data_IF_835124804639
#
_entry.id   IF_835124804639
#
_cell.length_a   1.000
_cell.length_b   1.000
_cell.length_c   1.000
_cell.angle_alpha   90.00
_cell.angle_beta   90.00
_cell.angle_gamma   90.00
#
_symmetry.space_group_name_H-M   'P 1'
#
loop_
_entity.id
_entity.type
_entity.pdbx_description
1 polymer ?
#
# COMPACT_ATOMS: atom_id res chain seq x y z
N UNK A 1 4.17 -13.68 -20.24
CA UNK A 1 4.77 -12.00 -20.72
C UNK A 1 4.08 -11.49 -19.78
N UNK A 2 5.17 -9.91 -19.20
CA UNK A 2 4.69 -9.16 -18.05
C UNK A 2 3.80 -8.00 -18.91
N UNK A 3 3.09 -7.46 -17.94
CA UNK A 3 2.14 -6.39 -18.37
C UNK A 3 2.46 -5.22 -17.98
N UNK A 4 3.60 -5.33 -17.15
CA UNK A 4 4.43 -3.77 -16.79
C UNK A 4 4.26 -2.49 -17.74
N UNK A 5 4.38 -2.68 -18.77
CA UNK A 5 3.90 -1.88 -19.78
C UNK A 5 2.99 -0.90 -19.74
N UNK A 6 2.00 -1.59 -19.07
CA UNK A 6 0.39 -0.89 -18.85
C UNK A 6 0.42 0.11 -17.95
N UNK A 7 1.83 -0.06 -17.22
CA UNK A 7 1.72 0.97 -16.42
C UNK A 7 2.42 2.13 -16.64
N UNK A 8 1.93 3.78 -16.76
CA UNK A 8 2.33 4.42 -16.99
C UNK A 8 3.97 4.60 -17.06
N UNK A 9 4.60 4.71 -18.09
CA UNK A 9 5.94 5.30 -17.79
C UNK A 9 6.61 6.43 -16.60
N UNK A 10 5.44 7.74 -16.61
CA UNK A 10 6.15 8.95 -15.79
C UNK A 10 5.97 7.96 -14.07
N UNK A 11 4.77 7.03 -13.93
CA UNK A 11 4.93 6.59 -13.09
C UNK A 11 6.12 5.27 -12.58
N UNK A 12 6.74 4.57 -13.66
CA UNK A 12 7.30 3.74 -13.47
C UNK A 12 8.79 4.49 -13.52
N UNK A 13 9.17 6.09 -13.79
CA UNK A 13 10.30 6.74 -13.35
C UNK A 13 9.93 7.33 -11.93
N UNK A 14 8.88 7.07 -11.37
CA UNK A 14 8.69 7.63 -9.89
C UNK A 14 8.82 6.45 -8.75
N UNK A 15 8.24 5.11 -9.41
CA UNK A 15 8.05 4.18 -8.26
C UNK A 15 9.08 2.80 -8.84
N UNK A 16 9.88 1.89 -8.65
CA UNK A 16 9.83 0.54 -8.57
C UNK A 16 8.93 -0.11 -8.26
N UNK A 17 8.49 -0.68 -10.05
CA UNK A 17 7.27 -1.78 -9.77
C UNK A 17 7.60 -2.72 -10.26
N UNK A 18 6.80 -3.80 -9.54
CA UNK A 18 7.19 -5.29 -9.64
C UNK A 18 5.34 -5.51 -9.84
N UNK A 19 4.93 -6.64 -10.75
CA UNK A 19 3.98 -7.46 -11.08
C UNK A 19 4.39 -9.08 -10.58
N UNK A 20 2.88 -9.54 -10.12
CA UNK A 20 2.68 -10.98 -9.94
C UNK A 20 1.60 -11.34 -10.54
N UNK A 21 1.44 -12.26 -11.79
CA UNK A 21 0.56 -13.26 -12.19
C UNK A 21 -0.26 -11.88 -13.25
N UNK A 22 0.73 -10.96 -14.05
CA UNK A 22 0.30 -10.07 -14.98
C UNK A 22 -0.77 -8.79 -13.97
N UNK A 23 -1.02 -8.61 -12.85
CA UNK A 23 -1.87 -7.45 -12.23
C UNK A 23 -1.68 -6.24 -12.81
N UNK A 24 -1.01 -5.70 -13.66
CA UNK A 24 -1.17 -4.48 -14.45
C UNK A 24 -2.12 -4.67 -15.72
N UNK A 25 -2.51 -6.12 -15.83
CA UNK A 25 -3.04 -6.53 -16.79
C UNK A 25 -4.93 -6.82 -16.26
N UNK A 26 -4.81 -7.26 -15.28
CA UNK A 26 -6.28 -7.01 -14.86
C UNK A 26 -6.62 -5.55 -14.39
N UNK A 27 -5.81 -5.28 -13.75
CA UNK A 27 -5.90 -3.45 -13.64
C UNK A 27 -6.77 -3.00 -14.73
N UNK A 28 -5.60 -3.08 -15.94
CA UNK A 28 -6.12 -2.05 -17.20
C UNK A 28 -7.34 -2.72 -18.10
N UNK A 29 -7.80 -3.68 -17.55
CA UNK A 29 -8.98 -4.62 -18.93
C UNK A 29 -10.13 -4.78 -17.38
N UNK A 30 -9.91 -5.37 -16.70
CA UNK A 30 -10.92 -5.89 -15.69
C UNK A 30 -11.59 -4.72 -14.51
N UNK A 31 -10.29 -3.91 -14.00
CA UNK A 31 -10.75 -2.72 -13.08
C UNK A 31 -10.56 -1.32 -13.97
N UNK A 32 -10.69 -0.59 -14.89
CA UNK A 32 -10.15 0.13 -15.47
C UNK A 32 -10.29 1.52 -14.42
N UNK A 33 -11.52 1.92 -13.92
CA UNK A 33 -12.12 2.69 -12.98
C UNK A 33 -10.92 2.48 -11.64
N UNK A 34 -11.06 1.93 -11.32
CA UNK A 34 -9.87 1.36 -9.87
C UNK A 34 -8.59 2.31 -10.74
N UNK A 35 -8.31 1.59 -11.58
CA UNK A 35 -7.26 1.45 -12.10
C UNK A 35 -6.60 2.69 -12.54
N UNK A 36 -6.97 3.45 -13.24
CA UNK A 36 -7.09 5.19 -13.52
C UNK A 36 -7.16 6.27 -11.82
N UNK A 37 -7.78 5.61 -10.92
CA UNK A 37 -7.96 6.04 -9.72
C UNK A 37 -6.49 6.14 -9.01
N UNK A 38 -6.02 4.79 -8.96
CA UNK A 38 -4.98 4.67 -8.22
C UNK A 38 -3.27 5.49 -9.14
N UNK A 39 -3.31 5.20 -10.31
CA UNK A 39 -2.53 6.23 -11.27
C UNK A 39 -2.68 7.56 -10.81
N UNK A 40 -3.86 8.20 -11.00
CA UNK A 40 -3.91 9.55 -10.34
C UNK A 40 -3.54 10.13 -9.03
N UNK A 41 -3.58 9.13 -8.05
CA UNK A 41 -3.41 9.51 -6.59
C UNK A 41 -1.44 9.13 -6.89
N UNK A 42 -1.42 7.64 -7.11
CA UNK A 42 0.34 7.43 -7.28
C UNK A 42 1.02 8.70 -7.92
N UNK A 43 0.73 9.49 -8.97
CA UNK A 43 1.62 10.39 -9.71
C UNK A 43 1.19 11.78 -8.99
N UNK A 44 0.25 11.90 -7.98
CA UNK A 44 -0.05 13.45 -7.35
C UNK A 44 1.15 13.07 -6.25
N UNK A 45 1.24 12.28 -5.40
CA UNK A 45 1.84 11.67 -4.17
C UNK A 45 3.64 12.30 -4.14
N UNK A 46 3.88 12.98 -3.17
CA UNK A 46 5.11 13.06 -2.86
C UNK A 46 5.48 13.00 -1.33
N UNK A 47 6.80 12.64 -1.50
CA UNK A 47 7.43 12.24 0.11
C UNK A 47 7.84 13.24 0.49
N UNK A 48 7.47 14.00 1.35
CA UNK A 48 7.88 15.27 2.02
C UNK A 48 8.84 14.84 3.34
N UNK A 49 10.08 16.31 2.98
CA UNK A 49 10.98 15.87 4.05
C UNK A 49 10.51 16.34 5.49
N UNK A 50 9.32 17.34 5.64
CA UNK A 50 8.69 18.06 6.42
C UNK A 50 8.02 16.52 7.31
N UNK A 51 7.30 15.75 6.52
CA UNK A 51 6.72 14.64 6.46
C UNK A 51 7.22 13.41 7.08
N UNK A 52 8.43 13.16 7.06
CA UNK A 52 9.62 12.49 7.10
C UNK A 52 10.10 12.40 8.60
N UNK A 53 10.71 14.09 8.80
CA UNK A 53 11.14 14.35 9.79
C UNK A 53 10.33 14.53 10.98
N UNK A 54 8.57 14.83 10.58
CA UNK A 54 7.47 14.38 12.04
C UNK A 54 8.11 13.37 12.47
N UNK A 55 7.33 13.45 14.21
CA UNK A 55 7.10 12.54 14.84
C UNK A 55 5.94 12.35 14.67
N UNK A 56 5.33 10.56 14.38
CA UNK A 56 4.49 10.19 13.79
C UNK A 56 3.72 9.75 15.70
N UNK A 57 2.68 9.79 15.79
CA UNK A 57 1.71 9.25 16.68
C UNK A 57 1.30 7.71 16.41
N UNK A 58 0.31 7.50 15.90
CA UNK A 58 -0.57 5.98 16.34
C UNK A 58 -0.21 5.79 14.03
N UNK A 59 -0.93 7.09 13.22
CA UNK A 59 -0.07 6.65 11.82
C UNK A 59 0.74 7.81 11.51
N UNK A 60 1.57 7.53 10.59
CA UNK A 60 2.37 8.21 9.68
C UNK A 60 1.50 9.22 8.92
N UNK A 61 2.47 10.71 8.90
CA UNK A 61 1.36 11.52 7.54
C UNK A 61 1.29 11.26 6.29
N UNK A 62 2.87 10.56 5.80
CA UNK A 62 2.90 9.72 4.83
C UNK A 62 1.69 8.84 4.22
N UNK A 63 1.47 7.86 5.51
CA UNK A 63 0.46 6.79 5.23
C UNK A 63 -0.60 7.49 5.22
N UNK A 64 -1.37 8.63 5.88
CA UNK A 64 -2.92 9.08 5.68
C UNK A 64 -2.43 10.31 4.70
N UNK A 65 -1.51 10.85 4.23
CA UNK A 65 -1.76 11.43 2.38
C UNK A 65 -2.16 10.34 1.58
N UNK A 66 -2.05 9.49 1.02
CA UNK A 66 -1.52 8.43 0.42
C UNK A 66 -3.07 7.64 0.19
N UNK A 67 -3.47 7.12 1.62
CA UNK A 67 -5.22 6.81 1.86
C UNK A 67 -5.98 7.73 2.36
N UNK A 68 -5.95 8.75 2.51
CA UNK A 68 -7.00 10.17 2.63
C UNK A 68 -7.33 10.53 1.02
N UNK A 69 -6.16 10.82 0.19
CA UNK A 69 -6.15 10.76 -1.31
C UNK A 69 -6.75 9.67 -2.06
N UNK A 70 -7.02 8.25 -1.68
CA UNK A 70 -8.33 7.32 -1.62
C UNK A 70 -9.55 7.41 -1.62
N UNK A 71 -9.45 7.98 -0.24
CA UNK A 71 -10.93 7.75 0.72
C UNK A 71 -11.65 8.88 0.38
N UNK A 72 -10.75 9.81 -0.22
CA UNK A 72 -11.59 11.07 -1.23
C UNK A 72 -12.12 10.53 -2.11
N UNK A 73 -11.72 9.57 -3.40
CA UNK A 73 -12.40 8.89 -4.48
C UNK A 73 -13.32 7.20 -3.79
N UNK A 74 -13.88 7.89 -2.89
CA UNK A 74 -14.55 6.39 -2.50
C UNK A 74 -13.93 5.08 -1.91
N UNK A 75 -12.82 5.31 -2.48
CA UNK A 75 -12.36 3.78 -1.61
C UNK A 75 -12.63 3.87 -0.22
N UNK A 76 -12.51 2.25 0.88
CA UNK A 76 -12.74 2.60 1.92
C UNK A 76 -11.72 1.02 2.84
N UNK A 77 -11.84 1.43 3.89
CA UNK A 77 -10.95 0.28 5.01
C UNK A 77 -12.39 -0.69 4.73
N UNK A 78 -11.91 -2.28 4.38
CA UNK A 78 -12.72 -2.76 4.61
C UNK A 78 -11.99 -4.46 5.41
N UNK A 79 -13.10 -4.97 6.52
CA UNK A 79 -13.02 -6.05 6.81
C UNK A 79 -13.99 -7.16 5.91
N UNK A 80 -13.32 -8.12 5.75
CA UNK A 80 -14.41 -9.25 5.00
C UNK A 80 -14.57 -10.18 6.25
N UNK A 81 -15.81 -11.09 6.62
CA UNK A 81 -15.64 -11.93 7.42
C UNK A 81 -16.11 -12.85 6.46
N UNK A 82 -15.48 -14.09 6.97
CA UNK A 82 -15.55 -15.50 6.24
C UNK A 82 -15.26 -16.24 6.84
N UNK A 83 -15.86 -17.95 6.05
CA UNK A 83 -16.22 -18.71 7.00
C UNK A 83 -16.12 -19.90 6.18
N UNK A 84 -16.03 -21.06 6.46
CA UNK A 84 -15.61 -22.42 5.71
C UNK A 84 -16.51 -23.28 6.12
N UNK A 85 -18.02 -24.13 5.76
CA UNK A 85 -18.88 -24.53 6.27
C UNK A 85 -18.19 -26.12 5.68
N UNK A 86 -18.74 -27.38 6.84
CA UNK A 86 -17.89 -28.48 6.18
C UNK A 86 -18.99 -29.47 7.09
N UNK A 87 -19.72 -30.12 6.37
CA UNK A 87 -21.08 -30.99 6.78
C UNK A 87 -22.04 -30.64 7.72
N UNK A 88 -22.32 -28.79 7.32
CA UNK A 88 -23.34 -28.01 8.28
C UNK A 88 -22.75 -27.24 9.53
N UNK A 89 -21.18 -27.40 9.56
CA UNK A 89 -20.60 -26.96 11.27
C UNK A 89 -19.61 -26.26 10.11
N UNK A 90 -19.82 -24.36 10.86
CA UNK A 90 -19.36 -23.74 10.24
C UNK A 90 -18.46 -23.24 11.03
N UNK A 91 -16.83 -22.86 10.72
CA UNK A 91 -15.79 -22.44 11.11
C UNK A 91 -14.81 -21.24 10.65
N UNK A 92 -15.45 -20.22 11.24
CA UNK A 92 -14.52 -18.66 10.79
C UNK A 92 -12.86 -18.83 10.20
N UNK A 93 -13.07 -17.97 9.02
CA UNK A 93 -12.08 -17.92 8.31
C UNK A 93 -11.00 -16.51 8.73
N UNK A 94 -10.33 -16.24 9.64
CA UNK A 94 -9.94 -14.86 10.04
C UNK A 94 -8.90 -14.23 8.81
N UNK A 95 -9.69 -13.23 8.50
CA UNK A 95 -9.30 -11.96 7.66
C UNK A 95 -8.12 -11.08 8.40
N UNK A 96 -7.69 -10.46 7.47
CA UNK A 96 -7.02 -9.15 7.57
C UNK A 96 -8.02 -7.81 7.09
N UNK A 97 -8.31 -6.59 7.61
CA UNK A 97 -8.18 -5.21 7.11
C UNK A 97 -7.46 -5.36 5.75
N UNK A 98 -8.57 -5.03 4.85
CA UNK A 98 -7.49 -4.06 3.76
C UNK A 98 -8.03 -2.39 3.90
N UNK A 99 -6.78 -2.08 3.64
CA UNK A 99 -6.45 -0.21 3.97
C UNK A 99 -7.13 0.09 3.40
N UNK A 100 -7.24 0.20 1.66
CA UNK A 100 -8.34 0.80 0.53
C UNK A 100 -8.76 -0.44 -0.03
N UNK A 101 -10.40 -0.60 -0.23
CA UNK A 101 -10.95 -1.44 -1.12
C UNK A 101 -11.86 -0.79 -1.55
N UNK A 102 -11.86 -1.16 -2.82
CA UNK A 102 -12.72 -0.46 -3.95
C UNK A 102 -13.34 -1.76 -5.34
N UNK A 103 -14.90 -1.49 -5.36
CA UNK A 103 -14.82 -2.51 -6.56
C UNK A 103 -14.47 -4.20 -6.08
N UNK A 104 -13.27 -4.45 -6.98
CA UNK A 104 -12.85 -5.96 -6.42
C UNK A 104 -11.40 -5.75 -6.32
N UNK A 105 -10.84 -4.12 -5.92
CA UNK A 105 -9.25 -4.14 -5.98
C UNK A 105 -9.04 -4.03 -4.41
N UNK A 106 -8.08 -4.92 -4.09
CA UNK A 106 -7.34 -4.71 -2.60
C UNK A 106 -5.82 -3.93 -2.93
N UNK A 107 -6.16 -2.42 -1.89
CA UNK A 107 -4.73 -2.24 -2.11
C UNK A 107 -4.57 -2.39 -0.65
N UNK A 108 -3.22 -2.12 -0.11
CA UNK A 108 -2.69 -2.00 1.15
C UNK A 108 -1.62 -0.99 0.95
N UNK A 109 -1.22 -0.06 2.47
CA UNK A 109 -0.69 0.70 2.30
C UNK A 109 0.86 0.37 3.64
N UNK A 110 1.77 -0.41 3.16
CA UNK A 110 3.05 -0.82 3.75
C UNK A 110 4.00 0.14 4.19
N UNK A 111 3.76 1.31 4.93
CA UNK A 111 4.96 2.11 5.35
C UNK A 111 5.55 1.71 6.51
N UNK A 112 6.80 1.28 6.61
CA UNK A 112 7.78 1.49 8.29
C UNK A 112 7.14 0.58 9.03
N UNK A 113 6.08 -0.19 8.33
CA UNK A 113 5.72 -1.26 9.67
C UNK A 113 7.06 -2.09 9.92
N UNK A 114 6.94 -3.15 11.11
CA UNK A 114 7.86 -3.94 11.61
C UNK A 114 7.06 -5.33 11.28
N UNK A 115 7.92 -6.17 10.51
CA UNK A 115 6.90 -7.43 10.04
C UNK A 115 6.59 -7.98 11.15
N UNK A 116 5.53 -9.06 11.05
CA UNK A 116 5.55 -9.72 9.40
C UNK A 116 4.33 -9.59 8.79
N UNK A 117 3.83 -7.99 8.56
CA UNK A 117 2.95 -7.70 7.78
C UNK A 117 2.70 -8.01 5.97
N UNK A 118 3.57 -8.12 5.48
CA UNK A 118 3.88 -8.69 3.97
C UNK A 118 3.42 -10.02 4.26
N UNK A 119 3.44 -10.74 4.36
CA UNK A 119 3.22 -12.24 4.95
C UNK A 119 1.23 -12.42 5.30
N UNK A 120 1.09 -11.28 6.43
CA UNK A 120 -0.52 -11.38 6.63
C UNK A 120 -1.03 -11.05 5.32
N UNK A 121 -0.80 -9.49 4.36
CA UNK A 121 -0.94 -8.66 3.05
C UNK A 121 -1.35 -9.93 2.12
N UNK A 122 -0.38 -10.77 2.12
CA UNK A 122 -0.12 -11.50 0.86
C UNK A 122 -1.12 -12.53 0.74
N UNK A 123 -1.32 -13.27 1.91
CA UNK A 123 -2.06 -14.67 2.49
C UNK A 123 -3.55 -13.94 2.57
N UNK A 124 -3.86 -12.55 2.91
CA UNK A 124 -5.29 -12.07 2.70
C UNK A 124 -5.53 -12.00 1.08
N UNK A 125 -4.53 -11.24 0.40
CA UNK A 125 -4.70 -10.96 -0.97
C UNK A 125 -5.21 -12.56 -1.49
N UNK A 126 -4.22 -14.00 -1.19
CA UNK A 126 -4.88 -14.86 -1.99
C UNK A 126 -6.16 -15.58 -1.22
N UNK A 127 -6.43 -15.31 0.37
CA UNK A 127 -7.15 -15.95 0.82
C UNK A 127 -8.93 -15.29 0.04
N UNK A 128 -8.76 -13.99 -0.33
CA UNK A 128 -10.18 -13.07 -0.66
C UNK A 128 -10.04 -13.20 -2.41
N UNK A 129 -9.12 -13.56 -3.08
CA UNK A 129 -8.64 -13.61 -4.50
C UNK A 129 -9.61 -14.97 -4.92
N UNK A 130 -9.12 -16.61 -3.83
CA UNK A 130 -9.42 -17.61 -4.27
C UNK A 130 -11.28 -17.11 -3.53
N UNK A 131 -11.87 -16.53 -2.54
CA UNK A 131 -13.26 -16.42 -1.95
C UNK A 131 -13.79 -15.67 -3.48
N UNK A 132 -13.32 -15.42 -4.18
CA UNK A 132 -13.56 -14.07 -5.31
C UNK A 132 -14.30 -12.71 -4.94
N UNK A 133 -13.43 -12.50 -3.52
CA UNK A 133 -13.86 -11.08 -3.13
C UNK A 133 -13.44 -9.95 -3.68
N UNK A 134 -11.81 -10.28 -3.99
CA UNK A 134 -10.99 -9.66 -4.94
C UNK A 134 -10.35 -10.03 -6.24
N UNK A 135 -10.18 -9.54 -7.35
CA UNK A 135 -9.39 -10.07 -8.65
C UNK A 135 -7.94 -9.68 -8.46
N UNK A 136 -7.62 -8.51 -7.90
CA UNK A 136 -6.24 -7.90 -7.87
C UNK A 136 -5.88 -7.25 -6.60
N UNK A 137 -4.71 -7.56 -6.05
CA UNK A 137 -4.38 -7.18 -5.10
C UNK A 137 -2.98 -5.62 -5.38
N UNK A 138 -2.78 -5.02 -4.71
CA UNK A 138 -2.29 -3.55 -4.78
C UNK A 138 -1.24 -3.55 -3.26
N UNK A 139 0.13 -3.14 -3.60
CA UNK A 139 1.09 -2.82 -2.43
C UNK A 139 1.78 -1.57 -3.34
N UNK A 140 1.55 -0.56 -1.84
CA UNK A 140 2.06 0.24 -2.01
C UNK A 140 3.41 0.49 -0.62
N UNK A 141 4.62 0.47 -0.82
CA UNK A 141 5.71 0.38 0.00
C UNK A 141 6.60 1.10 -0.42
N UNK A 142 7.37 1.55 0.35
CA UNK A 142 8.97 2.13 0.13
C UNK A 142 9.88 1.39 -0.77
N UNK A 143 11.04 2.35 -1.28
CA UNK A 143 11.91 1.51 -2.28
C UNK A 143 13.17 1.27 -0.73
N UNK A 144 14.33 0.64 -0.90
CA UNK A 144 15.37 0.66 0.21
C UNK A 144 16.42 1.93 -0.07
N UNK A 145 16.19 2.20 -1.57
CA UNK A 145 17.30 3.62 -1.84
C UNK A 145 16.80 4.64 -1.01
N UNK A 146 15.55 5.02 -0.53
CA UNK A 146 15.12 5.89 0.43
C UNK A 146 16.10 5.53 1.51
N UNK A 147 16.67 5.04 2.11
CA UNK A 147 17.34 4.50 3.82
C UNK A 147 18.18 5.79 3.58
N UNK A 148 18.93 5.94 2.05
CA UNK A 148 20.08 7.06 2.06
C UNK A 148 19.63 8.60 2.50
N UNK A 149 18.20 8.79 1.87
CA UNK A 149 17.59 10.33 2.44
C UNK A 149 16.65 9.81 4.22
N UNK A 150 16.87 8.91 4.37
CA UNK A 150 16.73 8.96 5.80
C UNK A 150 17.88 9.22 6.96
N UNK A 151 18.79 9.05 6.17
CA UNK A 151 20.31 8.60 7.14
C UNK A 151 20.34 10.27 7.02
N UNK A 152 20.42 10.60 5.31
CA UNK A 152 20.89 12.01 5.78
C UNK A 152 20.13 13.41 6.62
N UNK A 153 18.82 12.79 7.01
CA UNK A 153 17.88 13.36 7.95
C UNK A 153 17.63 13.18 8.91
N UNK A 154 19.16 12.54 9.22
CA UNK A 154 18.77 11.69 10.83
C UNK A 154 18.01 10.60 11.47
N UNK A 155 17.25 10.23 10.40
CA UNK A 155 15.96 9.47 10.60
C UNK A 155 16.10 7.91 10.38
N UNK A 156 17.92 7.66 9.91
CA UNK A 156 18.05 6.42 9.78
C UNK A 156 17.60 5.08 10.24
N UNK A 157 17.64 5.19 11.73
CA UNK A 157 17.57 3.94 12.37
C UNK A 157 15.87 4.15 12.91
N UNK A 158 14.72 4.64 12.39
CA UNK A 158 13.39 4.74 12.11
C UNK A 158 12.74 4.25 11.59
N UNK A 159 13.72 3.92 9.67
CA UNK A 159 13.24 3.59 8.87
C UNK A 159 14.10 2.05 8.45
N UNK A 160 14.37 1.54 9.80
CA UNK A 160 15.81 0.53 9.26
C UNK A 160 15.73 -0.50 8.67
N UNK A 161 16.28 -1.46 8.54
CA UNK A 161 15.84 -3.09 7.91
C UNK A 161 15.10 -4.07 8.43
N UNK A 162 14.57 -3.61 9.51
CA UNK A 162 13.36 -4.48 10.42
C UNK A 162 12.24 -4.21 10.13
N UNK A 163 12.40 -3.01 9.23
CA UNK A 163 11.01 -2.01 8.85
C UNK A 163 10.52 -2.39 7.28
N UNK A 164 9.27 -2.48 7.06
CA UNK A 164 8.87 -3.04 5.73
C UNK A 164 9.27 -2.26 4.44
N UNK A 165 9.96 -2.76 3.46
CA UNK A 165 10.23 -1.82 1.88
C UNK A 165 10.45 -3.50 1.22
N UNK A 166 10.64 -2.96 -0.26
CA UNK A 166 10.20 -3.70 -1.30
C UNK A 166 11.30 -4.82 -1.30
N UNK A 167 12.10 -4.93 -0.86
CA UNK A 167 13.73 -6.04 -1.14
C UNK A 167 13.20 -7.04 -0.38
N UNK A 168 12.20 -6.93 1.25
CA UNK A 168 11.63 -7.55 1.84
C UNK A 168 10.45 -8.36 1.31
N UNK A 169 9.77 -7.67 0.30
CA UNK A 169 8.05 -7.96 -0.10
C UNK A 169 8.25 -8.73 -1.44
N UNK A 170 9.25 -8.23 -1.85
CA UNK A 170 9.37 -9.08 -3.50
C UNK A 170 10.43 -10.22 -3.22
N UNK A 171 11.09 -10.78 -2.47
CA UNK A 171 11.15 -12.06 -2.93
C UNK A 171 10.22 -13.27 -1.93
N UNK A 172 9.30 -12.78 -0.95
CA UNK A 172 7.93 -13.46 -0.29
C UNK A 172 6.71 -13.80 -1.71
N UNK A 173 6.99 -12.61 -2.48
CA UNK A 173 6.08 -12.39 -3.80
C UNK A 173 6.42 -13.32 -4.59
N UNK A 174 8.07 -13.62 -5.02
CA UNK A 174 8.46 -14.25 -5.95
C UNK A 174 8.54 -15.79 -5.46
N UNK A 175 8.78 -16.20 -4.35
CA UNK A 175 8.03 -17.34 -3.08
C UNK A 175 6.30 -17.63 -3.56
N UNK A 176 5.93 -16.61 -4.33
CA UNK A 176 4.38 -17.57 -4.02
C UNK A 176 3.77 -16.85 -3.04
N UNK A 177 4.27 -16.43 -2.26
CA UNK A 177 3.29 -15.82 -1.28
C UNK A 177 1.59 -15.07 -1.58
N UNK A 178 1.46 -14.21 -2.65
CA UNK A 178 0.08 -14.42 -2.94
C UNK A 178 -0.83 -15.48 -3.71
N UNK A 179 -0.01 -16.67 -3.79
CA UNK A 179 -0.76 -17.83 -4.51
C UNK A 179 -0.98 -17.64 -5.88
N UNK A 180 -2.51 -17.40 -6.28
CA UNK A 180 -3.24 -17.54 -7.42
C UNK A 180 -3.43 -15.64 -7.62
N UNK A 181 -3.83 -15.08 -6.63
CA UNK A 181 -3.90 -13.42 -6.61
C UNK A 181 -3.30 -12.64 -7.57
N UNK A 182 -3.27 -12.38 -8.49
CA UNK A 182 -2.72 -11.14 -9.07
C UNK A 182 -1.94 -10.03 -8.30
N UNK A 183 -1.06 -9.74 -8.14
CA UNK A 183 -0.47 -8.74 -7.44
C UNK A 183 0.35 -7.67 -8.10
N UNK A 184 0.06 -6.22 -7.75
CA UNK A 184 1.05 -4.99 -8.41
C UNK A 184 1.78 -4.23 -7.48
N UNK A 185 3.23 -4.28 -7.00
CA UNK A 185 3.25 -3.43 -6.26
C UNK A 185 4.44 -2.34 -6.87
N UNK A 186 4.31 -0.97 -5.84
CA UNK A 186 5.25 -0.03 -5.82
C UNK A 186 5.58 0.87 -4.84
N UNK A 187 6.94 0.91 -5.07
CA UNK A 187 8.08 0.79 -4.34
C UNK A 187 8.19 2.37 -4.53
N UNK A 188 7.67 3.26 -3.77
CA UNK A 188 8.20 4.78 -3.65
C UNK A 188 9.93 4.73 -3.62
N UNK A 189 10.68 5.29 -4.50
CA UNK A 189 11.88 6.32 -4.80
C UNK A 189 11.96 7.40 -3.79
N UNK A 190 13.51 7.96 -4.29
CA UNK A 190 14.12 8.89 -3.91
C UNK A 190 13.53 10.23 -5.08
N UNK A 191 13.04 9.90 -6.18
CA UNK A 191 12.48 10.53 -7.17
C UNK A 191 11.20 11.15 -6.49
N UNK A 192 10.26 10.71 -5.66
CA UNK A 192 9.57 11.33 -5.13
C UNK A 192 9.68 12.08 -4.36
N UNK A 193 10.98 12.04 -3.67
CA UNK A 193 11.07 13.30 -1.97
C UNK A 193 11.06 14.45 -2.68
N UNK A 194 10.65 15.40 -1.62
CA UNK A 194 10.37 16.68 -2.13
C UNK A 194 11.23 17.46 -0.99
N UNK A 195 12.07 18.43 -0.73
CA UNK A 195 13.17 19.11 -0.11
C UNK A 195 12.35 20.32 0.50
N UNK A 196 11.15 20.14 1.21
CA UNK A 196 10.55 21.33 1.72
C UNK A 196 10.90 21.95 2.97
N UNK A 197 11.63 21.18 3.46
CA UNK A 197 12.51 22.20 4.77
C UNK A 197 11.92 21.31 6.32
N UNK A 198 12.47 21.06 7.80
CA UNK A 198 11.78 20.48 8.87
C UNK A 198 10.52 20.93 8.99
N UNK A 199 9.54 19.86 9.60
CA UNK A 199 8.59 20.78 10.04
C UNK A 199 8.10 21.90 10.96
N UNK A 200 7.72 22.92 10.47
CA UNK A 200 7.12 23.78 11.37
C UNK A 200 5.53 23.66 11.57
N UNK A 201 5.18 24.87 12.88
CA UNK A 201 4.31 24.85 13.72
C UNK A 201 3.01 24.14 12.42
N UNK A 202 2.85 25.19 11.49
CA UNK A 202 2.19 25.43 10.15
C UNK A 202 2.20 24.01 9.44
N UNK A 203 3.27 23.18 9.69
CA UNK A 203 3.21 21.79 8.52
C UNK A 203 2.42 20.87 9.62
N UNK A 204 2.85 21.21 10.65
CA UNK A 204 1.92 20.22 11.78
C UNK A 204 1.01 20.13 12.73
N UNK A 205 0.35 21.56 12.08
CA UNK A 205 -1.25 21.52 12.33
C UNK A 205 -2.07 21.12 11.02
N UNK A 206 -1.14 21.36 9.93
CA UNK A 206 -2.25 20.56 8.51
C UNK A 206 -2.01 19.41 8.81
N UNK A 207 -0.75 18.48 9.15
CA UNK A 207 -0.57 17.22 9.49
C UNK A 207 -1.62 16.96 10.30
N UNK A 208 -2.16 17.65 11.46
CA UNK A 208 -3.02 17.18 12.66
C UNK A 208 -4.88 17.70 11.78
N UNK A 209 -4.77 17.48 11.61
CA UNK A 209 -6.31 18.24 10.56
C UNK A 209 -6.85 17.34 9.51
N UNK A 210 -5.48 16.22 8.61
CA UNK A 210 -5.88 15.29 8.14
C UNK A 210 -6.99 14.46 8.44
N UNK A 211 -8.09 13.91 7.69
CA UNK A 211 -9.32 13.03 8.29
C UNK A 211 -8.21 11.91 8.84
N UNK A 212 -8.43 11.84 10.42
CA UNK A 212 -8.31 9.99 10.69
C UNK A 212 -9.41 9.72 10.22
N UNK A 213 -9.82 8.54 9.79
CA UNK A 213 -10.86 7.87 9.59
C UNK A 213 -11.30 7.55 10.80
N UNK A 214 -12.44 7.98 10.60
CA UNK A 214 -13.57 7.70 11.44
C UNK A 214 -13.50 5.99 11.98
N UNK A 215 -13.32 6.42 13.45
CA UNK A 215 -13.24 4.19 13.95
C UNK A 215 -15.00 4.24 13.90
N UNK A 216 -15.43 4.22 13.32
CA UNK A 216 -16.87 3.30 13.30
C UNK A 216 -17.10 1.70 14.12
N UNK A 217 -16.53 2.17 15.31
CA UNK A 217 -17.11 0.66 15.96
C UNK A 217 -18.56 0.71 15.94
N UNK A 218 -19.19 -0.75 15.02
CA UNK A 218 -20.21 -1.37 15.19
C UNK A 218 -19.91 -2.37 14.36
#
# INVERSE_FOLDING_TARGET
MSTIHLVPEDLRKLYLVKEWRNAAGVLATACLAEWKQIITVLGKFRLLQSEIMAAGKNRSPISRQIDGAFYGLGWKEKKFTTAIKIDGVEYESPTHKVDCFKGRVALELEWNNKDPFYNRDLNNFRLLFDLRAIDVGVIVTRSAELQRIFNKLGKGSSYGNSTTHHEKLWPRLDGGGGGGCPVLTFAITPALYVEDGPPTAATLAALEQAPATENEEE
#
